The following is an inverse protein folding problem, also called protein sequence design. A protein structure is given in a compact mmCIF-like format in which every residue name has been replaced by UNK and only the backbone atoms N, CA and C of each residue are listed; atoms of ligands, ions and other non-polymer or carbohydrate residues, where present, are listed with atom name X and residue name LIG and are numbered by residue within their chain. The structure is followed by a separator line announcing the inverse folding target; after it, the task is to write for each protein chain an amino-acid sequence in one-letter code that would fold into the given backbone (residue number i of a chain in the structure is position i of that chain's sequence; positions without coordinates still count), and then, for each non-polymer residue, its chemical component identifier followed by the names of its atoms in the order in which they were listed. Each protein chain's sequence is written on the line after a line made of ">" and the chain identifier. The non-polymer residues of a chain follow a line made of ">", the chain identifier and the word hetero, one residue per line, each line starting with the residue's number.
data_IF_865919482524
#
_entry.id   IF_865919482524
#
_cell.length_a   1.000
_cell.length_b   1.000
_cell.length_c   1.000
_cell.angle_alpha   90.00
_cell.angle_beta   90.00
_cell.angle_gamma   90.00
#
_symmetry.space_group_name_H-M   'P 1'
#
loop_
_entity.id
_entity.type
_entity.pdbx_description
1 polymer ?
#
# COMPACT_ATOMS: atom_id res chain seq x y z
N UNK A 1 23.37 -4.82 -1.90
CA UNK A 1 22.46 -5.49 -0.67
C UNK A 1 22.00 -7.13 -1.87
N UNK A 2 22.29 -8.09 -1.26
CA UNK A 2 22.00 -9.50 -2.31
C UNK A 2 20.83 -9.21 -2.25
N UNK A 3 20.17 -10.26 -3.48
CA UNK A 3 18.49 -10.18 -3.72
C UNK A 3 18.10 -11.14 -2.24
N UNK A 4 18.54 -12.06 -1.68
CA UNK A 4 18.04 -12.57 -0.31
C UNK A 4 18.56 -12.71 0.62
N UNK A 5 17.59 -11.83 1.45
CA UNK A 5 17.93 -11.93 3.09
C UNK A 5 18.54 -12.66 4.34
N UNK A 6 18.70 -13.36 4.56
CA UNK A 6 18.92 -14.75 5.61
C UNK A 6 17.85 -14.27 7.03
N UNK A 7 16.74 -14.77 7.44
CA UNK A 7 16.70 -14.06 9.08
C UNK A 7 16.72 -15.02 9.52
N UNK A 8 17.30 -15.58 10.81
CA UNK A 8 17.08 -16.46 12.19
C UNK A 8 15.42 -16.34 12.94
N UNK A 9 15.06 -14.56 12.66
CA UNK A 9 13.81 -14.34 13.29
C UNK A 9 12.68 -14.71 12.68
N UNK A 10 11.31 -15.57 12.94
CA UNK A 10 10.62 -15.97 11.92
C UNK A 10 10.20 -14.92 10.76
N UNK A 11 9.01 -15.28 10.14
CA UNK A 11 8.87 -14.46 9.09
C UNK A 11 8.21 -13.18 9.82
N UNK A 12 8.30 -12.21 8.30
CA UNK A 12 8.56 -10.57 9.55
C UNK A 12 6.39 -10.63 9.74
N UNK A 13 6.39 -9.61 10.28
CA UNK A 13 5.01 -8.96 11.18
C UNK A 13 4.36 -8.62 9.89
N UNK A 14 3.22 -9.77 10.07
CA UNK A 14 2.18 -9.47 8.79
C UNK A 14 0.80 -9.47 9.62
N UNK A 15 -0.42 -8.80 8.76
CA UNK A 15 -1.62 -9.28 9.04
C UNK A 15 -2.21 -9.94 8.01
N UNK A 16 -3.52 -10.44 8.39
CA UNK A 16 -4.48 -10.96 7.35
C UNK A 16 -5.39 -9.86 7.05
N UNK A 17 -5.52 -10.06 5.55
CA UNK A 17 -6.43 -9.31 4.87
C UNK A 17 -8.22 -8.72 5.74
N UNK A 18 -8.46 -9.82 6.33
CA UNK A 18 -9.18 -9.26 7.07
C UNK A 18 -9.35 -8.31 7.84
N UNK A 19 -8.21 -8.46 8.65
CA UNK A 19 -7.28 -7.50 10.33
C UNK A 19 -7.29 -6.06 9.58
N UNK A 20 -6.60 -6.13 7.91
CA UNK A 20 -6.43 -5.26 7.36
C UNK A 20 -7.45 -4.33 6.81
N UNK A 21 -8.25 -4.84 6.76
CA UNK A 21 -10.22 -4.03 6.64
C UNK A 21 -10.18 -3.62 7.34
N UNK A 22 -10.65 -4.56 8.70
CA UNK A 22 -10.45 -3.76 10.47
C UNK A 22 -10.38 -2.40 10.48
N UNK A 23 -8.77 -2.85 9.98
CA UNK A 23 -8.02 -1.01 10.71
C UNK A 23 -8.30 -0.53 9.40
N UNK A 24 -8.55 -0.57 8.13
CA UNK A 24 -8.96 0.85 7.47
C UNK A 24 -10.41 1.38 7.25
N UNK A 25 -11.23 0.21 7.86
CA UNK A 25 -12.34 0.58 8.85
C UNK A 25 -12.61 1.69 9.23
N UNK A 26 -12.08 2.06 10.48
CA UNK A 26 -12.02 3.24 11.48
C UNK A 26 -10.71 3.76 10.93
N UNK A 27 -11.00 4.84 10.78
CA UNK A 27 -10.43 6.20 10.59
C UNK A 27 -9.01 5.94 11.42
N UNK A 28 -7.95 5.34 11.43
CA UNK A 28 -6.45 5.47 12.08
C UNK A 28 -5.71 6.66 12.30
N UNK A 29 -5.03 6.32 13.49
CA UNK A 29 -4.31 7.50 14.20
C UNK A 29 -3.63 8.09 13.23
N UNK A 30 -3.13 6.74 12.17
CA UNK A 30 -2.34 6.87 11.52
C UNK A 30 -1.71 5.58 10.64
N UNK A 31 -2.20 5.65 8.96
CA UNK A 31 -1.62 4.82 8.42
C UNK A 31 -0.82 4.20 7.85
N UNK A 32 0.39 5.07 8.29
CA UNK A 32 1.83 4.10 8.21
C UNK A 32 2.27 3.35 9.23
N UNK A 33 1.49 3.14 10.23
CA UNK A 33 1.48 1.64 11.30
C UNK A 33 0.74 0.54 10.94
N UNK A 34 0.54 0.71 9.69
CA UNK A 34 -0.73 -0.94 9.60
C UNK A 34 0.62 -1.42 8.72
N UNK A 35 0.43 -2.47 9.30
CA UNK A 35 1.50 -3.94 9.28
C UNK A 35 1.09 -4.69 7.49
N UNK A 36 2.02 -4.83 7.01
CA UNK A 36 2.11 -5.25 5.69
C UNK A 36 1.09 -6.65 5.97
N UNK A 37 -0.15 -7.00 4.46
CA UNK A 37 -1.08 -7.81 4.64
C UNK A 37 0.04 -8.93 4.12
N UNK A 38 -0.59 -10.44 4.56
CA UNK A 38 -0.32 -11.45 4.35
C UNK A 38 -1.25 -12.08 3.06
N UNK A 39 -1.08 -12.25 1.72
CA UNK A 39 -2.14 -12.71 0.76
C UNK A 39 -2.08 -13.86 0.42
N UNK A 40 -1.06 -14.65 1.00
CA UNK A 40 -1.05 -16.00 1.06
C UNK A 40 0.01 -16.59 1.48
N UNK A 41 -0.26 -18.57 2.16
CA UNK A 41 0.64 -18.76 3.28
C UNK A 41 0.70 -20.41 2.69
N UNK A 42 1.83 -21.03 2.38
CA UNK A 42 1.67 -22.31 1.94
C UNK A 42 2.93 -23.19 2.65
N UNK A 43 2.33 -24.35 3.28
CA UNK A 43 3.14 -25.17 3.96
C UNK A 43 3.37 -26.11 3.12
N UNK A 44 4.73 -27.10 3.55
CA UNK A 44 5.63 -27.98 2.37
C UNK A 44 5.94 -27.66 1.39
N UNK A 45 6.79 -26.62 1.02
CA UNK A 45 7.36 -25.92 0.28
C UNK A 45 8.76 -26.58 0.29
N UNK A 46 9.56 -26.69 -0.89
CA UNK A 46 10.79 -26.79 -0.94
C UNK A 46 11.25 -25.52 -2.16
N UNK A 47 12.73 -24.99 -1.35
CA UNK A 47 13.15 -23.66 -2.90
C UNK A 47 14.11 -24.35 -2.95
N UNK A 48 14.32 -24.08 -3.68
CA UNK A 48 15.58 -24.59 -4.65
C UNK A 48 16.62 -23.05 -5.53
N UNK A 49 17.40 -22.87 -4.92
CA UNK A 49 18.23 -21.82 -5.74
C UNK A 49 19.26 -22.60 -6.65
N UNK A 50 19.33 -21.66 -7.45
CA UNK A 50 20.75 -22.16 -8.81
C UNK A 50 21.17 -20.56 -9.20
N UNK A 51 22.74 -20.28 -8.89
CA UNK A 51 23.36 -20.94 -8.03
C UNK A 51 22.74 -21.46 -6.64
N UNK A 52 23.45 -22.17 -5.89
CA UNK A 52 22.72 -22.79 -4.31
C UNK A 52 23.64 -21.38 -3.37
N UNK A 53 22.90 -20.95 -2.63
CA UNK A 53 22.89 -19.86 -1.31
C UNK A 53 23.66 -20.51 0.01
N UNK A 54 24.88 -20.66 0.06
CA UNK A 54 25.45 -20.97 1.16
C UNK A 54 25.16 -20.50 2.67
N UNK A 55 24.51 -21.79 3.61
CA UNK A 55 23.21 -21.10 4.74
C UNK A 55 21.99 -21.58 4.50
N UNK A 56 21.35 -21.44 3.28
CA UNK A 56 20.24 -21.49 2.96
C UNK A 56 20.25 -22.89 2.15
N UNK A 57 21.05 -23.81 2.14
CA UNK A 57 21.38 -25.08 1.91
C UNK A 57 20.35 -26.07 2.22
N UNK A 58 18.70 -26.53 1.87
CA UNK A 58 17.84 -27.25 2.49
C UNK A 58 17.51 -28.10 1.61
N UNK A 59 17.35 -29.31 1.75
CA UNK A 59 15.86 -29.91 0.68
C UNK A 59 15.28 -30.24 1.88
N UNK A 60 15.09 -29.73 2.88
CA UNK A 60 14.39 -29.56 4.08
C UNK A 60 12.88 -28.51 3.41
N UNK A 61 11.71 -29.24 3.44
CA UNK A 61 10.15 -28.74 3.04
C UNK A 61 9.59 -27.49 4.55
N UNK A 62 9.60 -26.27 4.01
CA UNK A 62 9.04 -25.10 4.74
C UNK A 62 8.06 -24.72 5.10
N UNK A 63 7.77 -23.40 5.12
CA UNK A 63 6.18 -22.98 5.19
C UNK A 63 6.91 -21.52 4.31
N UNK A 64 6.09 -21.08 2.98
CA UNK A 64 6.05 -20.18 2.40
C UNK A 64 5.16 -19.28 3.04
N UNK A 65 5.58 -17.87 2.79
CA UNK A 65 4.58 -16.21 3.25
C UNK A 65 4.79 -15.11 1.98
N UNK A 66 3.76 -15.11 1.61
CA UNK A 66 3.79 -14.33 0.47
C UNK A 66 3.13 -12.84 1.16
N UNK A 67 3.83 -12.27 1.53
CA UNK A 67 3.28 -10.92 2.24
C UNK A 67 3.47 -9.30 1.15
N UNK A 68 2.57 -8.68 1.52
CA UNK A 68 2.77 -7.44 0.48
C UNK A 68 3.96 -6.79 0.57
N UNK A 69 5.24 -6.69 1.24
CA UNK A 69 6.46 -6.42 1.57
C UNK A 69 7.05 -6.85 1.01
N UNK A 70 7.39 -8.01 1.46
CA UNK A 70 7.93 -9.35 0.98
C UNK A 70 7.92 -10.37 0.43
N UNK A 71 8.74 -11.42 -0.28
CA UNK A 71 8.32 -13.07 -0.09
C UNK A 71 9.20 -13.71 1.04
N UNK A 72 8.84 -13.95 2.36
CA UNK A 72 9.63 -14.90 2.85
C UNK A 72 9.21 -16.51 3.21
N UNK A 73 10.26 -17.04 3.68
CA UNK A 73 10.40 -18.34 3.53
C UNK A 73 10.73 -19.02 5.02
N UNK A 74 10.32 -19.88 5.63
CA UNK A 74 10.89 -20.29 6.91
C UNK A 74 10.93 -21.86 7.05
N UNK A 75 11.98 -22.66 7.53
CA UNK A 75 12.31 -23.72 7.25
C UNK A 75 11.56 -24.21 9.12
N UNK A 76 11.39 -25.46 9.22
CA UNK A 76 11.19 -25.76 10.81
C UNK A 76 12.00 -25.69 11.45
N UNK A 77 13.53 -25.76 11.26
CA UNK A 77 14.93 -25.07 11.94
C UNK A 77 14.80 -24.23 12.69
N UNK A 78 13.51 -23.40 12.28
CA UNK A 78 13.52 -21.56 12.55
C UNK A 78 14.49 -20.87 11.90
N UNK A 79 15.84 -21.04 10.69
CA UNK A 79 16.04 -20.30 9.73
C UNK A 79 15.12 -20.45 8.86
N UNK A 80 15.50 -19.44 8.17
CA UNK A 80 14.80 -18.52 6.92
C UNK A 80 15.74 -17.35 6.07
N UNK A 81 14.61 -16.66 5.21
CA UNK A 81 15.07 -16.05 4.59
C UNK A 81 13.76 -15.07 3.66
N UNK A 82 14.27 -13.79 3.31
CA UNK A 82 13.21 -12.96 2.86
C UNK A 82 13.64 -12.25 1.48
N UNK A 83 12.97 -11.82 0.37
CA UNK A 83 12.80 -11.15 -0.71
C UNK A 83 12.22 -10.22 -0.88
N UNK A 84 12.67 -8.89 -1.28
CA UNK A 84 11.70 -7.98 -1.68
C UNK A 84 11.61 -8.16 -2.98
N UNK A 85 10.14 -7.43 -3.56
CA UNK A 85 9.41 -7.98 -4.77
C UNK A 85 10.07 -7.22 -5.76
N UNK A 86 11.11 -6.08 -5.36
CA UNK A 86 11.66 -5.11 -6.63
C UNK A 86 13.25 -6.11 -7.07
N UNK A 87 13.40 -7.06 -6.02
CA UNK A 87 14.74 -8.04 -6.35
C UNK A 87 14.00 -9.17 -7.27
N UNK A 88 12.52 -9.33 -7.62
CA UNK A 88 12.32 -10.41 -8.11
C UNK A 88 11.59 -9.95 -9.83
N UNK A 89 13.42 -10.12 -10.47
CA UNK A 89 13.13 -9.72 -12.16
C UNK A 89 11.76 -10.50 -12.68
N UNK A 90 10.96 -11.10 -12.48
CA UNK A 90 10.15 -12.03 -13.06
C UNK A 90 10.08 -13.47 -11.90
N UNK A 91 8.55 -14.16 -12.35
CA UNK A 91 7.90 -14.87 -11.71
C UNK A 91 7.31 -15.76 -12.84
N UNK A 92 7.16 -17.16 -13.14
CA UNK A 92 6.55 -17.59 -14.08
C UNK A 92 6.05 -19.13 -13.65
N UNK A 93 4.80 -19.96 -13.74
CA UNK A 93 4.69 -20.97 -13.23
C UNK A 93 5.14 -22.03 -14.62
N UNK A 94 6.07 -23.09 -13.81
CA UNK A 94 6.96 -23.89 -15.13
C UNK A 94 6.10 -25.24 -14.30
N UNK A 95 5.74 -26.10 -15.23
CA UNK A 95 4.47 -27.32 -15.71
C UNK A 95 5.75 -28.46 -16.43
N UNK A 96 6.32 -28.85 -15.50
CA UNK A 96 7.03 -30.02 -15.79
C UNK A 96 6.32 -31.73 -15.50
N UNK A 97 6.27 -32.81 -16.61
CA UNK A 97 5.99 -34.11 -16.47
C UNK A 97 6.20 -34.92 -15.16
N UNK A 98 7.53 -33.85 -14.00
CA UNK A 98 7.49 -35.00 -12.95
C UNK A 98 6.96 -33.67 -11.60
N UNK A 99 6.88 -32.33 -11.98
CA UNK A 99 7.11 -31.52 -11.26
C UNK A 99 6.83 -30.20 -11.09
N UNK A 100 5.68 -29.56 -10.94
CA UNK A 100 5.00 -28.36 -11.21
C UNK A 100 5.73 -27.00 -9.70
N UNK A 101 5.94 -25.93 -10.68
CA UNK A 101 6.75 -25.20 -9.86
C UNK A 101 6.50 -23.83 -10.07
N UNK A 102 6.79 -22.71 -9.08
CA UNK A 102 7.02 -21.40 -9.40
C UNK A 102 8.62 -21.16 -9.65
N UNK A 103 8.98 -20.89 -10.75
CA UNK A 103 10.07 -20.07 -11.41
C UNK A 103 10.31 -18.95 -11.15
N UNK A 104 11.12 -18.52 -10.49
CA UNK A 104 11.56 -17.17 -10.34
C UNK A 104 13.29 -16.53 -10.76
N UNK A 105 13.10 -15.30 -11.14
CA UNK A 105 14.23 -14.81 -11.27
C UNK A 105 14.42 -13.32 -10.46
N UNK A 106 15.78 -13.78 -10.08
CA UNK A 106 15.91 -12.27 -9.07
C UNK A 106 17.77 -11.86 -9.39
N UNK A 107 17.29 -10.71 -9.11
CA UNK A 107 18.52 -9.39 -9.72
C UNK A 107 19.18 -9.36 -8.19
N UNK A 108 20.45 -10.07 -8.49
CA UNK A 108 21.62 -9.78 -7.59
C UNK A 108 22.48 -8.76 -7.44
N UNK A 109 22.43 -7.41 -8.72
CA UNK A 109 23.00 -6.40 -8.78
C UNK A 109 23.24 -6.01 -7.66
N UNK A 110 24.62 -5.18 -7.46
CA UNK A 110 24.35 -4.40 -6.05
C UNK A 110 23.89 -3.11 -6.85
N UNK A 111 22.72 -2.41 -6.53
CA UNK A 111 22.76 -1.05 -6.39
C UNK A 111 23.86 0.10 -6.11
N UNK A 112 24.60 -0.53 -5.37
CA UNK A 112 25.57 0.27 -4.85
C UNK A 112 27.08 0.24 -6.07
N UNK A 113 27.02 -0.06 -6.77
CA UNK A 113 27.98 0.13 -7.87
C UNK A 113 27.84 0.41 -8.97
N UNK A 114 26.42 1.23 -9.05
CA UNK A 114 26.16 2.04 -10.51
C UNK A 114 27.26 3.35 -10.64
N UNK A 115 28.55 3.34 -10.59
CA UNK A 115 29.59 4.22 -10.73
C UNK A 115 30.76 4.11 -11.68
N UNK A 116 31.02 2.82 -11.47
CA UNK A 116 32.05 2.55 -12.17
C UNK A 116 32.73 1.47 -12.87
N UNK A 117 31.94 1.36 -14.20
CA UNK A 117 32.34 0.70 -15.35
C UNK A 117 31.22 0.87 -16.91
N UNK A 118 31.58 1.79 -17.59
CA UNK A 118 31.45 1.51 -19.04
C UNK A 118 32.03 0.25 -19.57
N UNK A 119 31.47 -1.17 -19.04
CA UNK A 119 31.53 -2.20 -19.69
C UNK A 119 30.00 -2.96 -20.59
N UNK A 120 30.04 -2.54 -21.62
CA UNK A 120 29.32 -3.09 -22.66
C UNK A 120 28.84 -4.75 -22.66
N UNK A 121 29.15 -5.38 -21.20
CA UNK A 121 29.39 -6.80 -21.08
C UNK A 121 27.69 -6.84 -20.08
N UNK A 122 26.92 -6.97 -19.99
CA UNK A 122 25.64 -6.46 -19.31
C UNK A 122 25.87 -8.60 -18.43
N UNK A 123 26.36 -8.82 -18.38
CA UNK A 123 26.25 -10.11 -17.53
C UNK A 123 25.29 -9.36 -16.23
N UNK A 124 24.33 -9.28 -15.68
CA UNK A 124 23.54 -8.93 -14.68
C UNK A 124 23.51 -10.10 -13.69
N UNK A 125 24.27 -10.09 -12.06
CA UNK A 125 24.61 -11.17 -11.89
C UNK A 125 22.58 -11.49 -11.59
N UNK A 126 22.47 -12.49 -12.37
CA UNK A 126 21.12 -13.30 -12.17
C UNK A 126 21.22 -14.79 -11.24
N UNK A 127 20.22 -14.47 -10.34
CA UNK A 127 19.96 -15.72 -9.55
C UNK A 127 18.30 -16.83 -10.15
N UNK A 128 18.63 -17.75 -10.19
CA UNK A 128 17.04 -18.81 -10.22
C UNK A 128 17.08 -19.09 -8.71
N UNK A 129 15.18 -19.12 -8.14
CA UNK A 129 14.62 -19.71 -7.66
C UNK A 129 13.39 -20.54 -7.88
N UNK A 130 13.32 -21.90 -7.10
CA UNK A 130 12.10 -22.83 -7.77
C UNK A 130 11.70 -23.06 -6.54
N UNK A 131 10.45 -22.53 -6.30
CA UNK A 131 9.10 -22.98 -5.69
C UNK A 131 8.84 -23.92 -6.19
N UNK A 132 8.85 -25.05 -5.14
CA UNK A 132 8.00 -26.67 -5.40
C UNK A 132 6.77 -26.62 -4.23
N UNK A 133 6.15 -26.65 -4.09
CA UNK A 133 4.85 -27.19 -3.44
C UNK A 133 4.38 -28.28 -3.31
N UNK A 134 4.00 -29.26 -2.10
CA UNK A 134 3.85 -30.14 -2.43
C UNK A 134 2.54 -30.98 -3.06
N UNK A 135 1.44 -29.68 -2.86
CA UNK A 135 0.47 -29.75 -3.66
C UNK A 135 0.42 -28.84 -4.56
N UNK A 136 0.56 -29.98 -6.27
CA UNK A 136 0.69 -29.08 -7.97
C UNK A 136 -0.54 -28.26 -7.80
N UNK A 137 -1.72 -28.18 -7.25
CA UNK A 137 -2.81 -27.45 -7.13
C UNK A 137 -2.56 -25.63 -6.62
N UNK A 138 -1.41 -25.76 -5.28
CA UNK A 138 -1.18 -24.69 -4.82
C UNK A 138 -0.32 -23.51 -5.62
N UNK A 139 0.60 -24.03 -6.96
CA UNK A 139 0.63 -23.37 -7.57
C UNK A 139 0.52 -21.93 -8.41
N UNK A 140 -0.55 -22.31 -8.74
CA UNK A 140 -1.53 -21.33 -9.43
C UNK A 140 -1.89 -20.28 -8.59
N UNK A 141 -2.25 -20.23 -7.08
CA UNK A 141 -2.38 -19.39 -6.03
C UNK A 141 -1.43 -18.66 -5.36
N UNK A 142 -0.13 -19.31 -5.42
CA UNK A 142 1.10 -18.96 -5.15
C UNK A 142 1.60 -17.91 -6.15
N UNK A 143 1.36 -18.16 -7.58
CA UNK A 143 2.12 -17.13 -8.74
C UNK A 143 1.13 -15.92 -8.64
N UNK A 144 -0.45 -16.13 -8.21
CA UNK A 144 -1.38 -15.13 -8.62
C UNK A 144 -1.25 -14.03 -6.92
N UNK A 145 -0.61 -14.93 -6.22
CA UNK A 145 -0.56 -14.27 -4.96
C UNK A 145 0.84 -13.21 -4.96
N UNK A 146 1.98 -13.91 -5.35
CA UNK A 146 3.05 -13.06 -5.70
C UNK A 146 2.89 -12.15 -6.94
N UNK A 147 1.90 -12.15 -8.09
CA UNK A 147 1.62 -11.50 -9.28
C UNK A 147 1.32 -10.18 -8.66
N UNK A 148 0.04 -10.17 -7.57
CA UNK A 148 -0.52 -9.37 -7.06
C UNK A 148 0.37 -8.24 -6.11
N UNK A 149 1.22 -8.88 -5.70
CA UNK A 149 2.48 -8.41 -4.98
C UNK A 149 3.34 -7.89 -5.58
N UNK A 150 3.81 -8.20 -6.58
CA UNK A 150 4.94 -7.19 -7.59
C UNK A 150 4.11 -6.30 -8.19
N UNK A 151 2.73 -6.22 -8.49
CA UNK A 151 1.98 -5.29 -9.37
C UNK A 151 2.11 -3.98 -8.34
N UNK A 152 2.46 -3.90 -7.01
CA UNK A 152 2.42 -3.21 -5.78
C UNK A 152 3.66 -2.97 -5.52
N UNK A 153 4.79 -3.05 -6.51
CA UNK A 153 5.83 -2.67 -6.31
C UNK A 153 6.36 -2.70 -7.66
N UNK A 154 6.12 -1.25 -8.71
CA UNK A 154 6.63 -1.21 -9.49
C UNK A 154 8.12 -0.63 -9.82
N UNK A 155 9.13 -1.20 -10.18
CA UNK A 155 10.50 -0.36 -10.13
C UNK A 155 10.66 0.72 -10.59
N UNK A 156 11.46 1.35 -9.66
CA UNK A 156 11.77 2.97 -9.45
C UNK A 156 12.85 3.13 -10.83
N UNK A 157 13.35 2.62 -11.30
CA UNK A 157 14.03 2.34 -12.91
C UNK A 157 12.75 2.27 -13.86
N UNK A 158 11.54 1.84 -14.20
CA UNK A 158 10.85 1.98 -14.68
C UNK A 158 10.08 3.57 -15.12
N UNK A 159 10.56 4.35 -14.43
CA UNK A 159 9.91 5.80 -14.31
C UNK A 159 10.92 6.74 -15.73
N UNK A 160 11.47 5.89 -16.33
CA UNK A 160 11.94 6.30 -17.56
C UNK A 160 10.98 6.18 -19.15
N UNK A 161 10.49 7.00 -19.03
CA UNK A 161 9.78 7.62 -20.50
C UNK A 161 9.17 7.48 -21.52
N UNK A 162 8.02 6.26 -21.51
CA UNK A 162 6.95 7.13 -22.30
C UNK A 162 5.68 6.97 -21.52
N UNK A 163 5.54 7.84 -21.23
CA UNK A 163 4.10 8.36 -21.16
C UNK A 163 3.94 9.73 -22.41
N UNK A 164 3.70 8.44 -23.30
CA UNK A 164 2.19 9.00 -23.78
C UNK A 164 2.57 10.38 -24.91
N UNK A 165 3.80 10.81 -25.73
CA UNK A 165 3.62 11.47 -27.38
C UNK A 165 3.31 10.75 -28.48
N UNK A 166 2.55 9.28 -28.44
CA UNK A 166 1.50 9.14 -29.00
C UNK A 166 0.43 9.68 -30.19
N UNK A 167 0.48 10.87 -30.04
CA UNK A 167 -0.21 11.68 -30.59
C UNK A 167 0.45 12.44 -31.78
N UNK A 168 0.15 11.53 -32.40
CA UNK A 168 0.32 11.52 -33.89
C UNK A 168 -0.89 11.12 -34.30
N UNK A 169 -1.60 13.18 -34.82
CA UNK A 169 -2.41 13.48 -35.39
C UNK A 169 -2.47 14.86 -35.04
N UNK A 170 -2.54 16.29 -35.04
CA UNK A 170 -2.69 17.35 -36.01
C UNK A 170 -4.56 17.92 -35.13
N UNK A 171 -4.70 17.31 -34.04
CA UNK A 171 -5.38 18.33 -33.03
C UNK A 171 -5.71 18.73 -32.09
N UNK A 172 -4.58 19.92 -31.38
CA UNK A 172 -4.82 19.85 -30.03
C UNK A 172 -5.76 20.43 -29.73
N UNK A 173 -5.95 19.53 -28.57
CA UNK A 173 -7.18 19.34 -27.40
C UNK A 173 -6.25 20.45 -26.29
N UNK A 174 -6.44 21.72 -26.03
CA UNK A 174 -5.81 22.69 -25.62
C UNK A 174 -6.27 22.10 -24.04
N UNK A 175 -5.18 22.29 -23.01
CA UNK A 175 -5.92 21.82 -21.66
C UNK A 175 -5.52 23.09 -20.88
N UNK A 176 -7.56 23.00 -20.39
CA UNK A 176 -8.28 24.35 -20.28
C UNK A 176 -7.47 24.23 -18.49
N UNK A 177 -6.83 25.45 -18.49
CA UNK A 177 -6.03 25.67 -17.32
C UNK A 177 -6.79 26.85 -16.22
N UNK A 178 -7.67 27.19 -17.06
CA UNK A 178 -8.43 28.17 -16.12
C UNK A 178 -8.25 30.07 -15.84
N UNK A 179 -6.54 29.44 -16.57
CA UNK A 179 -5.92 30.89 -16.20
C UNK A 179 -6.07 32.29 -17.66
N UNK A 180 -7.05 31.60 -18.66
CA UNK A 180 -6.68 32.56 -19.68
C UNK A 180 -8.43 32.75 -19.65
N UNK A 181 -9.16 34.14 -20.51
CA UNK A 181 -10.40 34.12 -20.94
C UNK A 181 -11.19 32.93 -21.90
N UNK A 182 -10.71 31.96 -21.84
CA UNK A 182 -10.84 30.99 -22.99
C UNK A 182 -12.34 30.68 -22.53
N UNK A 183 -13.41 31.15 -23.71
CA UNK A 183 -14.67 30.21 -23.35
C UNK A 183 -14.81 28.55 -23.44
N UNK A 184 -16.04 28.17 -22.80
CA UNK A 184 -15.97 26.64 -23.18
C UNK A 184 -16.46 26.34 -24.55
N UNK A 185 -16.63 25.79 -24.93
CA UNK A 185 -16.87 25.02 -26.15
C UNK A 185 -18.41 25.22 -26.19
N UNK A 186 -18.89 25.05 -27.20
CA UNK A 186 -20.29 24.69 -26.82
C UNK A 186 -21.00 23.56 -26.22
N UNK A 187 -20.45 22.60 -26.91
CA UNK A 187 -20.73 21.35 -25.81
C UNK A 187 -20.82 21.14 -24.71
N UNK A 188 -19.38 22.30 -23.72
CA UNK A 188 -19.16 22.75 -22.67
C UNK A 188 -20.08 23.76 -22.02
N UNK A 189 -20.58 24.25 -22.77
CA UNK A 189 -21.91 25.59 -22.59
C UNK A 189 -23.26 24.98 -22.28
N UNK A 190 -23.38 23.95 -22.99
CA UNK A 190 -24.78 22.49 -22.94
C UNK A 190 -24.81 22.05 -21.98
N UNK A 191 -23.65 21.82 -21.42
CA UNK A 191 -23.25 21.09 -20.37
C UNK A 191 -23.26 21.85 -18.80
N UNK A 192 -23.02 22.60 -18.66
CA UNK A 192 -22.94 23.79 -17.97
C UNK A 192 -24.54 24.04 -17.18
N UNK A 193 -25.16 24.46 -18.81
CA UNK A 193 -26.91 24.92 -18.23
C UNK A 193 -27.21 23.75 -18.11
N UNK A 194 -27.11 22.32 -18.27
CA UNK A 194 -27.58 21.04 -17.97
C UNK A 194 -27.58 21.12 -16.08
N UNK A 195 -26.27 21.06 -15.76
CA UNK A 195 -25.80 21.38 -14.23
C UNK A 195 -26.34 22.15 -13.83
N UNK A 196 -26.28 23.14 -13.48
CA UNK A 196 -26.88 24.64 -13.55
C UNK A 196 -28.42 24.33 -13.11
N UNK A 197 -28.50 23.91 -14.35
CA UNK A 197 -30.34 23.49 -13.77
C UNK A 197 -31.08 22.46 -12.76
N UNK A 198 -30.19 21.65 -12.55
CA UNK A 198 -30.03 20.76 -11.10
C UNK A 198 -29.75 21.42 -9.96
N UNK A 199 -29.36 22.69 -9.83
CA UNK A 199 -28.89 22.89 -8.52
C UNK A 199 -30.29 24.31 -8.17
N UNK A 200 -31.08 23.62 -7.88
CA UNK A 200 -32.32 23.82 -6.83
C UNK A 200 -31.51 24.76 -5.88
N UNK A 201 -31.62 25.96 -6.11
CA UNK A 201 -31.24 27.07 -4.88
C UNK A 201 -32.63 27.42 -4.53
N UNK A 202 -33.05 27.11 -3.37
CA UNK A 202 -34.27 27.51 -2.64
C UNK A 202 -34.28 29.38 -2.45
N UNK A 203 -35.41 29.72 -3.36
CA UNK A 203 -35.52 31.44 -3.68
C UNK A 203 -36.15 31.59 -2.11
N UNK A 204 -35.38 32.55 -1.19
CA UNK A 204 -35.79 33.35 -0.24
C UNK A 204 -36.00 34.41 -0.90
N UNK A 205 -37.70 34.29 -1.03
CA UNK A 205 -38.10 36.34 -0.69
C UNK A 205 -37.99 36.71 0.31
N UNK A 206 -36.94 38.08 -0.43
CA UNK A 206 -37.18 39.17 0.29
C UNK A 206 -36.49 40.55 0.05
N UNK A 207 -36.79 41.65 -0.56
CA UNK A 207 -36.43 42.82 -0.15
C UNK A 207 -34.70 43.22 -0.11
N UNK A 208 -34.90 44.44 -1.09
CA UNK A 208 -33.86 45.66 -0.93
C UNK A 208 -33.93 46.11 0.55
N UNK A 209 -32.54 45.98 0.59
CA UNK A 209 -32.12 47.43 1.50
C UNK A 209 -30.41 46.85 2.46
N UNK A 210 -29.38 47.63 1.73
CA UNK A 210 -28.41 48.05 2.36
C UNK A 210 -28.10 48.73 4.02
N UNK A 211 -28.04 48.34 4.84
CA UNK A 211 -26.17 49.46 5.36
C UNK A 211 -25.37 48.88 6.39
N UNK A 212 -24.21 49.33 5.93
CA UNK A 212 -23.45 50.04 6.36
C UNK A 212 -22.75 49.77 7.82
N UNK A 213 -21.55 48.92 8.26
CA UNK A 213 -20.49 49.23 9.35
C UNK A 213 -20.95 50.19 10.58
N UNK A 214 -20.17 49.98 11.46
CA UNK A 214 -19.42 50.45 12.47
C UNK A 214 -20.36 50.30 14.08
N UNK A 215 -20.14 50.16 15.05
CA UNK A 215 -18.41 50.36 16.09
C UNK A 215 -18.98 49.79 17.44
N UNK A 216 -18.19 49.62 18.30
CA UNK A 216 -17.88 49.09 19.51
C UNK A 216 -18.32 49.47 20.31
N UNK A 217 -18.61 49.30 21.59
CA UNK A 217 -18.86 49.46 23.02
C UNK A 217 -20.71 49.75 23.90
N UNK A 218 -21.07 48.83 24.25
CA UNK A 218 -20.49 48.95 25.92
C UNK A 218 -21.27 48.26 26.78
N UNK A 219 -20.39 47.35 28.20
CA UNK A 219 -21.36 47.05 29.15
C UNK A 219 -21.70 47.86 30.47
N UNK A 220 -22.18 47.75 31.67
CA UNK A 220 -22.55 46.20 32.17
C UNK A 220 -23.84 46.05 33.11
N UNK A 221 -23.64 44.59 33.50
CA UNK A 221 -24.14 44.59 35.30
C UNK A 221 -25.19 43.43 35.28
N UNK A 222 -25.19 42.81 36.11
CA UNK A 222 -25.82 41.86 37.29
C UNK A 222 -27.67 41.41 36.77
N UNK A 223 -27.79 40.26 37.36
CA UNK A 223 -28.54 39.75 38.70
C UNK A 223 -28.59 38.27 38.95
N UNK A 224 -27.97 38.06 39.76
CA UNK A 224 -28.14 35.88 40.50
C UNK A 224 -29.99 36.21 41.13
N UNK A 225 -30.42 35.02 40.85
CA UNK A 225 -30.13 33.89 42.46
C UNK A 225 -30.68 32.86 42.03
N UNK A 226 -30.78 31.91 43.36
CA UNK A 226 -30.20 31.61 44.84
C UNK A 226 -30.46 30.09 44.81
N UNK A 227 -29.69 29.32 45.24
CA UNK A 227 -29.83 27.75 45.59
C UNK A 227 -30.38 27.95 47.39
N UNK A 228 -31.01 26.90 47.74
CA UNK A 228 -31.07 27.00 49.29
C UNK A 228 -30.18 25.62 49.65
N UNK A 229 -29.41 25.99 50.90
CA UNK A 229 -28.72 24.62 51.64
C UNK A 229 -29.39 23.77 52.21
N UNK A 230 -28.46 22.80 53.35
CA UNK A 230 -29.22 21.76 53.87
C UNK A 230 -28.05 20.91 54.22
N UNK A 231 -26.96 20.75 54.48
CA UNK A 231 -25.87 19.99 55.24
C UNK A 231 -26.79 19.67 56.90
N UNK A 232 -25.94 19.01 57.98
CA UNK A 232 -24.88 18.54 58.02
C UNK A 232 -24.84 16.97 58.31
N UNK A 233 -23.95 15.99 58.33
CA UNK A 233 -23.16 15.43 60.08
C UNK A 233 -22.23 14.20 59.69
N UNK A 234 -21.26 14.15 60.36
CA UNK A 234 -20.18 13.58 60.30
C UNK A 234 -20.78 12.19 61.22
N UNK A 235 -19.90 10.92 60.71
CA UNK A 235 -19.36 10.10 61.42
C UNK A 235 -18.49 9.54 61.37
N UNK A 236 -16.70 8.98 61.71
CA UNK A 236 -16.32 7.89 61.38
C UNK A 236 -16.51 6.71 62.23
N UNK A 237 -16.62 5.59 61.31
CA UNK A 237 -16.09 4.22 62.10
C UNK A 237 -15.48 3.45 60.94
N UNK A 238 -14.17 2.69 60.67
CA UNK A 238 -13.48 1.68 61.11
C UNK A 238 -13.78 0.35 60.77
N UNK A 239 -13.50 -0.39 59.71
CA UNK A 239 -12.81 -1.88 59.87
C UNK A 239 -12.99 -2.60 61.44
N UNK A 240 -12.86 -3.84 61.43
CA UNK A 240 -12.61 -5.20 61.16
C UNK A 240 -13.83 -5.82 61.79
N UNK A 241 -14.07 -7.43 61.00
CA UNK A 241 -13.90 -8.65 61.20
C UNK A 241 -14.33 -9.65 60.26
#
# INVERSE_FOLDING_TARGET
>A
MPAVTPTTQGPPRFITPEEHKQLTASTPTSFGDIPPVLRHTQSDVQIVFDPPIAGLEGDEKGTLYVIESVLAFAWPSGTGFTIEYPRITLHAVSRSDTVTSVYCQLDESDLATNGAAENEDEDSEMREMKIIPSDPASVDAIFEALSQCAALHPDPNDDEGDDGNWIDGENGFATFDGTNEEELSEVGKAALAHLESLILFPEDEEGEEEPTKEAYEDAPEETKPSNPVGQPNDTASSAPK
#
